data_IF_725088921179
#
_entry.id   IF_725088921179
#
_cell.length_a   1.000
_cell.length_b   1.000
_cell.length_c   1.000
_cell.angle_alpha   90.00
_cell.angle_beta   90.00
_cell.angle_gamma   90.00
#
_symmetry.space_group_name_H-M   'P 1'
#
loop_
_entity.id
_entity.type
_entity.pdbx_description
1 polymer ?
#
# COMPACT_ATOMS: atom_id res chain seq x y z
N UNK A 1 -23.95 2.23 -11.20
CA UNK A 1 -22.94 2.85 -11.12
C UNK A 1 -23.29 3.77 -9.91
N UNK A 2 -22.89 3.92 -9.00
CA UNK A 2 -23.27 4.83 -8.05
C UNK A 2 -23.11 6.01 -8.23
N UNK A 3 -24.28 6.91 -7.77
CA UNK A 3 -24.18 8.67 -7.89
C UNK A 3 -22.81 9.26 -7.05
N UNK A 4 -22.49 8.34 -5.94
CA UNK A 4 -21.70 8.83 -5.31
C UNK A 4 -19.95 8.96 -5.57
N UNK A 5 -19.74 7.95 -6.91
CA UNK A 5 -18.69 7.66 -7.87
C UNK A 5 -18.88 7.76 -9.29
N UNK A 6 -18.82 8.94 -10.05
CA UNK A 6 -18.95 9.20 -11.03
C UNK A 6 -18.42 8.33 -12.23
N UNK A 7 -17.37 7.54 -11.54
CA UNK A 7 -16.25 7.25 -12.44
C UNK A 7 -15.49 8.35 -13.15
N UNK A 8 -15.76 9.39 -12.94
CA UNK A 8 -15.13 10.67 -13.49
C UNK A 8 -13.28 11.19 -13.17
N UNK A 9 -13.29 10.59 -11.98
CA UNK A 9 -11.95 11.23 -12.08
C UNK A 9 -10.88 10.12 -11.25
N UNK A 10 -9.64 9.59 -11.98
CA UNK A 10 -8.65 9.04 -11.38
C UNK A 10 -8.14 9.43 -10.59
N UNK A 11 -8.33 8.66 -8.77
CA UNK A 11 -7.67 8.92 -7.56
C UNK A 11 -6.04 8.75 -7.60
N UNK A 12 -5.16 9.36 -6.72
CA UNK A 12 -3.49 9.11 -6.77
C UNK A 12 -3.62 7.55 -6.25
N UNK A 13 -4.38 7.03 -5.91
CA UNK A 13 -4.06 5.43 -6.06
C UNK A 13 -5.28 4.95 -6.50
N UNK A 14 -4.82 3.78 -7.30
CA UNK A 14 -5.69 3.23 -7.96
C UNK A 14 -6.19 1.59 -7.56
N UNK A 15 -7.21 1.47 -6.58
CA UNK A 15 -7.55 0.08 -6.36
C UNK A 15 -7.86 -0.99 -6.69
N UNK A 16 -7.44 -2.01 -6.56
CA UNK A 16 -7.37 -3.33 -7.79
C UNK A 16 -7.70 -4.40 -6.64
N UNK A 17 -7.41 -5.39 -7.48
CA UNK A 17 -7.58 -7.17 -7.11
C UNK A 17 -6.22 -7.97 -7.32
N UNK A 18 -5.16 -7.25 -7.54
CA UNK A 18 -4.17 -7.86 -7.87
C UNK A 18 -2.95 -6.85 -7.31
N UNK A 19 -3.46 -6.33 -5.99
CA UNK A 19 -2.60 -5.77 -4.97
C UNK A 19 -1.82 -4.81 -6.01
N UNK A 20 -1.62 -4.25 -7.15
CA UNK A 20 -0.91 -3.39 -7.56
C UNK A 20 -1.40 -1.49 -6.69
N UNK A 21 0.21 -1.02 -6.45
CA UNK A 21 0.00 -0.03 -6.37
C UNK A 21 0.31 1.16 -7.43
N UNK A 22 -0.78 1.39 -8.03
CA UNK A 22 -1.00 2.56 -9.32
C UNK A 22 -1.26 3.46 -8.79
N UNK A 23 -0.16 4.55 -9.06
CA UNK A 23 -0.34 5.93 -8.43
C UNK A 23 -0.04 6.77 -9.31
N UNK A 24 -0.48 8.01 -8.61
CA UNK A 24 -0.47 9.30 -9.53
C UNK A 24 1.46 9.76 -9.44
N UNK A 25 1.52 10.27 -10.14
CA UNK A 25 3.06 11.20 -10.33
C UNK A 25 3.34 11.81 -8.89
N UNK A 26 1.96 12.68 -8.76
CA UNK A 26 1.98 13.45 -7.11
C UNK A 26 2.36 12.49 -5.45
N UNK A 27 1.82 11.37 -5.97
CA UNK A 27 1.68 10.31 -4.82
C UNK A 27 3.44 9.81 -4.74
N UNK A 28 3.46 9.48 -6.46
CA UNK A 28 5.18 9.11 -6.42
C UNK A 28 6.25 9.85 -5.76
N UNK A 29 5.57 10.75 -6.36
CA UNK A 29 7.51 11.75 -5.82
C UNK A 29 7.63 11.85 -4.12
N UNK A 30 5.83 12.23 -3.36
CA UNK A 30 5.87 11.61 -1.77
C UNK A 30 5.98 10.12 -1.54
N UNK A 31 6.34 9.40 -2.41
CA UNK A 31 6.82 8.29 -1.72
C UNK A 31 8.23 8.04 -2.01
N UNK A 32 8.51 8.27 -2.85
CA UNK A 32 10.37 8.74 -3.44
C UNK A 32 11.07 9.53 -2.39
N UNK A 33 10.15 10.46 -1.84
CA UNK A 33 10.88 11.12 -0.73
C UNK A 33 11.37 10.40 0.46
N UNK A 34 10.46 9.22 0.85
CA UNK A 34 10.82 8.47 1.85
C UNK A 34 11.58 7.25 1.34
N UNK A 35 11.78 6.77 0.57
CA UNK A 35 12.92 5.97 0.11
C UNK A 35 14.43 6.83 -0.09
N UNK A 36 15.45 6.06 1.13
CA UNK A 36 16.96 6.04 1.18
C UNK A 36 17.35 5.95 -0.32
N UNK A 37 17.18 4.74 -0.88
CA UNK A 37 17.55 4.97 -2.45
C UNK A 37 16.86 4.55 -3.27
N UNK A 38 16.84 4.78 -4.55
CA UNK A 38 16.19 4.55 -5.21
C UNK A 38 16.28 3.00 -5.77
N UNK A 39 16.97 2.50 -5.15
CA UNK A 39 17.24 0.63 -5.24
C UNK A 39 16.27 0.18 -4.06
N UNK A 40 15.78 0.86 -3.09
CA UNK A 40 14.36 0.59 -2.11
C UNK A 40 12.79 -0.27 -3.01
N UNK A 41 12.56 0.96 -4.31
CA UNK A 41 12.14 0.41 -4.80
C UNK A 41 11.72 1.07 -6.39
N UNK A 42 10.44 0.53 -7.57
CA UNK A 42 11.10 0.55 -8.57
C UNK A 42 9.45 1.05 -9.03
N UNK A 43 9.21 2.35 -10.09
CA UNK A 43 8.28 3.25 -10.65
C UNK A 43 8.04 2.82 -12.19
N UNK A 44 7.22 1.73 -12.14
CA UNK A 44 6.77 1.54 -13.93
C UNK A 44 5.80 2.26 -14.31
N UNK A 45 6.19 3.11 -15.26
CA UNK A 45 5.28 4.07 -15.57
C UNK A 45 4.05 3.60 -16.72
N UNK A 46 2.92 3.88 -16.23
CA UNK A 46 1.56 3.41 -16.93
C UNK A 46 0.97 4.26 -17.32
N UNK A 47 -0.02 4.49 -18.43
CA UNK A 47 -0.86 5.60 -19.21
C UNK A 47 -2.68 4.69 -18.62
N UNK A 48 -3.30 5.07 -17.88
CA UNK A 48 -4.40 4.87 -17.59
C UNK A 48 -5.75 5.06 -18.51
N UNK A 49 -5.76 4.11 -18.72
CA UNK A 49 -7.45 3.79 -20.12
C UNK A 49 -8.73 3.89 -19.08
N UNK A 50 -9.74 4.39 -19.69
CA UNK A 50 -11.07 4.69 -19.19
C UNK A 50 -11.48 3.15 -19.56
N UNK A 51 -12.76 2.98 -19.34
CA UNK A 51 -13.42 1.70 -19.89
C UNK A 51 -13.87 2.16 -21.71
N UNK A 52 -13.60 3.33 -21.48
CA UNK A 52 -14.28 3.28 -23.64
C UNK A 52 -12.59 3.31 -24.32
N UNK A 53 -11.80 2.79 -23.71
CA UNK A 53 -10.39 2.66 -24.16
C UNK A 53 -9.50 4.12 -24.36
N UNK A 54 -9.91 4.79 -24.58
CA UNK A 54 -9.26 6.25 -24.36
C UNK A 54 -8.37 6.71 -23.09
N UNK A 55 -7.26 7.34 -23.16
CA UNK A 55 -6.32 7.57 -22.28
C UNK A 55 -7.32 8.74 -21.46
N UNK A 56 -7.42 8.37 -20.19
CA UNK A 56 -7.92 9.48 -19.12
C UNK A 56 -6.66 9.86 -18.34
N UNK A 57 -5.84 9.03 -18.44
CA UNK A 57 -4.22 9.94 -17.72
C UNK A 57 -2.90 9.58 -17.86
N UNK A 58 -1.94 10.16 -18.15
CA UNK A 58 -0.91 9.53 -18.44
C UNK A 58 0.08 9.33 -17.50
N UNK A 59 0.49 10.12 -16.54
CA UNK A 59 1.45 10.03 -15.78
C UNK A 59 0.90 9.46 -14.53
N UNK A 60 0.78 8.18 -14.61
CA UNK A 60 0.62 7.10 -13.61
C UNK A 60 2.09 6.14 -13.38
N UNK A 61 1.75 5.35 -12.52
CA UNK A 61 3.05 4.22 -11.93
C UNK A 61 2.65 3.41 -10.76
N UNK A 62 3.14 2.06 -11.37
CA UNK A 62 3.01 0.87 -10.61
C UNK A 62 4.12 1.23 -9.58
N UNK A 63 3.99 1.47 -8.30
CA UNK A 63 5.29 1.25 -7.30
C UNK A 63 5.53 -0.17 -6.91
N UNK A 64 6.66 -0.57 -6.91
CA UNK A 64 6.90 -1.54 -6.77
C UNK A 64 8.04 -1.45 -5.66
N UNK A 65 7.56 -1.51 -4.37
CA UNK A 65 8.72 -1.31 -3.16
C UNK A 65 8.94 -2.64 -2.51
N UNK A 66 10.71 -2.76 -2.65
CA UNK A 66 11.29 -4.33 -2.27
C UNK A 66 11.59 -4.67 -1.72
N UNK A 67 11.76 -3.41 -0.29
CA UNK A 67 11.92 -3.81 1.30
C UNK A 67 10.70 -4.57 1.85
N UNK A 68 11.05 -6.20 2.15
CA UNK A 68 10.45 -6.62 3.01
C UNK A 68 10.45 -7.13 4.34
N UNK A 69 9.74 -6.91 5.47
CA UNK A 69 10.15 -6.27 6.62
C UNK A 69 9.17 -7.42 7.83
N UNK A 70 9.79 -8.69 8.45
CA UNK A 70 9.73 -9.35 9.39
C UNK A 70 8.81 -8.72 10.82
N UNK A 71 7.70 -8.26 11.01
CA UNK A 71 7.93 -7.48 12.40
C UNK A 71 6.36 -7.92 12.67
N UNK A 72 5.18 -9.15 12.16
CA UNK A 72 4.06 -8.91 12.81
C UNK A 72 4.31 -9.48 14.06
N UNK A 73 3.88 -9.25 15.02
CA UNK A 73 3.58 -9.94 16.22
C UNK A 73 2.43 -10.82 16.44
N UNK A 74 3.26 -12.25 16.46
CA UNK A 74 1.94 -12.82 16.36
C UNK A 74 1.45 -13.49 17.32
N UNK A 75 1.86 -13.37 18.64
CA UNK A 75 1.03 -13.21 20.18
C UNK A 75 -0.54 -12.30 19.91
N UNK A 76 -0.08 -11.03 19.53
CA UNK A 76 -1.00 -10.08 19.30
C UNK A 76 -2.03 -10.09 18.21
N UNK A 77 -1.75 -10.52 17.23
CA UNK A 77 -2.20 -10.42 16.07
C UNK A 77 -3.35 -11.13 15.90
N UNK A 78 -4.73 -11.05 14.72
CA UNK A 78 -5.37 -11.79 14.26
C UNK A 78 -5.43 -12.51 12.94
N UNK A 79 -5.15 -13.91 12.72
CA UNK A 79 -4.80 -13.97 11.34
C UNK A 79 -4.89 -15.65 10.85
N UNK A 80 -5.13 -15.82 9.70
CA UNK A 80 -5.14 -17.30 9.45
C UNK A 80 -3.95 -17.61 8.45
N UNK A 81 -3.17 -18.61 8.82
CA UNK A 81 -1.73 -18.78 8.15
C UNK A 81 -2.08 -19.71 7.21
N UNK A 82 -1.07 -19.42 5.84
CA UNK A 82 -1.21 -19.82 4.76
C UNK A 82 -0.77 -21.85 4.80
N UNK A 83 -2.13 -22.46 4.57
CA UNK A 83 -1.71 -23.74 4.29
C UNK A 83 -0.82 -23.98 2.83
N UNK A 84 -0.79 -23.31 2.09
CA UNK A 84 0.29 -23.02 0.56
C UNK A 84 1.53 -22.92 1.30
N UNK A 85 1.51 -21.70 1.51
CA UNK A 85 2.98 -21.11 2.04
C UNK A 85 3.34 -21.02 3.72
N UNK A 86 3.88 -21.73 4.37
CA UNK A 86 4.31 -21.84 5.74
C UNK A 86 5.15 -20.59 5.82
N UNK A 87 4.51 -19.89 7.45
CA UNK A 87 4.97 -18.33 7.62
C UNK A 87 4.33 -17.29 6.86
N UNK A 88 3.02 -17.36 5.77
CA UNK A 88 2.73 -16.65 5.24
C UNK A 88 1.55 -16.40 6.12
N UNK A 89 0.63 -14.92 5.57
CA UNK A 89 -0.79 -14.92 6.30
C UNK A 89 -1.57 -15.06 5.34
N UNK A 90 -2.49 -15.82 5.39
CA UNK A 90 -3.78 -15.95 4.04
C UNK A 90 -4.92 -14.78 4.34
N UNK A 91 -5.03 -14.87 5.90
CA UNK A 91 -6.55 -13.62 5.99
C UNK A 91 -5.70 -13.18 7.18
N UNK A 92 -5.74 -11.70 7.14
CA UNK A 92 -5.75 -10.41 8.44
C UNK A 92 -6.49 -10.04 8.81
N UNK A 93 -7.09 -10.31 10.14
CA UNK A 93 -8.32 -9.69 10.63
C UNK A 93 -8.04 -8.87 11.79
N UNK A 94 -6.74 -8.82 12.31
CA UNK A 94 -5.96 -7.71 12.85
C UNK A 94 -4.47 -7.87 13.20
N UNK A 95 -3.87 -6.30 13.01
CA UNK A 95 -2.38 -6.17 12.67
C UNK A 95 -1.79 -5.96 13.39
N UNK A 96 -0.99 -6.51 14.84
CA UNK A 96 -0.15 -5.63 15.35
C UNK A 96 1.70 -5.97 15.34
N UNK A 97 2.21 -4.83 15.29
CA UNK A 97 3.40 -5.13 14.57
C UNK A 97 4.86 -4.75 16.11
N UNK A 98 5.62 -5.96 16.16
CA UNK A 98 6.78 -5.40 16.99
C UNK A 98 7.68 -4.73 16.26
N UNK A 99 7.42 -3.56 17.30
CA UNK A 99 8.34 -2.25 17.38
C UNK A 99 9.95 -2.55 17.47
N UNK A 100 10.49 -3.51 18.07
CA UNK A 100 11.82 -3.56 17.98
C UNK A 100 12.12 -4.93 16.79
N UNK A 101 11.47 -4.90 15.87
CA UNK A 101 11.57 -5.89 14.52
C UNK A 101 11.60 -4.60 13.80
N UNK A 102 10.70 -3.49 13.63
CA UNK A 102 10.98 -2.43 12.77
C UNK A 102 12.25 -1.41 12.90
N UNK A 103 12.57 -1.49 11.31
CA UNK A 103 13.69 -1.01 11.45
C UNK A 103 13.74 0.49 11.86
N UNK A 104 14.39 1.46 11.98
CA UNK A 104 14.10 2.94 12.27
C UNK A 104 14.03 3.67 11.58
N UNK A 105 14.70 3.27 9.75
CA UNK A 105 14.18 3.80 8.77
C UNK A 105 14.11 2.22 7.41
N UNK A 106 13.34 1.79 6.37
CA UNK A 106 12.60 3.25 5.85
C UNK A 106 11.30 3.39 6.66
N UNK A 107 10.39 4.29 5.84
CA UNK A 107 9.02 5.08 6.85
C UNK A 107 8.01 4.15 5.79
N UNK A 108 8.34 3.58 4.76
CA UNK A 108 7.06 2.47 3.85
C UNK A 108 8.15 1.19 3.82
N UNK A 109 7.47 0.28 4.19
CA UNK A 109 8.06 -0.87 3.46
C UNK A 109 7.05 -2.25 3.25
N UNK A 110 7.14 -3.36 2.41
CA UNK A 110 6.06 -4.19 2.72
C UNK A 110 6.05 -5.39 3.87
N UNK A 111 5.00 -5.89 4.15
CA UNK A 111 4.71 -6.63 5.41
C UNK A 111 5.19 -8.53 4.66
N UNK A 112 6.64 -8.65 5.26
CA UNK A 112 7.07 -10.05 4.56
C UNK A 112 6.19 -11.10 4.75
N UNK A 113 5.13 -11.51 5.86
CA UNK A 113 4.42 -12.31 6.08
C UNK A 113 2.75 -12.33 5.09
N UNK A 114 2.49 -11.12 4.62
CA UNK A 114 1.55 -10.42 3.51
C UNK A 114 1.98 -9.71 2.73
N UNK A 115 3.29 -9.77 1.63
CA UNK A 115 3.41 -8.73 1.43
C UNK A 115 2.53 -7.87 -0.09
N UNK A 116 1.48 -8.41 -0.10
CA UNK A 116 0.47 -7.68 -0.56
C UNK A 116 0.54 -5.86 0.11
N UNK A 117 0.57 -6.03 1.64
CA UNK A 117 0.36 -4.98 2.31
C UNK A 117 1.54 -4.32 2.19
N UNK A 118 1.50 -2.87 2.31
CA UNK A 118 2.58 -1.93 2.63
C UNK A 118 2.04 -1.27 4.44
N UNK A 119 3.17 -1.19 5.09
CA UNK A 119 2.88 -0.40 5.79
C UNK A 119 4.00 0.82 5.86
N UNK A 120 2.93 1.99 6.43
CA UNK A 120 3.71 3.12 6.47
C UNK A 120 3.40 3.65 8.16
N UNK A 121 4.47 4.35 7.86
CA UNK A 121 4.72 5.13 9.71
C UNK A 121 3.44 6.05 9.41
N UNK A 122 3.37 6.82 10.75
CA UNK A 122 1.85 7.73 11.04
C UNK A 122 2.20 9.11 10.40
N UNK A 123 3.90 9.58 10.51
CA UNK A 123 4.22 10.87 9.87
C UNK A 123 3.89 10.67 8.53
N UNK A 124 4.62 9.50 8.06
CA UNK A 124 4.28 9.55 6.15
C UNK A 124 2.65 9.42 5.85
N UNK A 125 1.71 9.00 6.84
CA UNK A 125 0.42 9.09 6.46
C UNK A 125 -0.45 10.54 6.33
N UNK A 126 -0.12 11.54 7.71
CA UNK A 126 -0.41 12.59 7.85
C UNK A 126 -0.07 13.24 6.87
N UNK A 127 1.04 13.47 6.32
CA UNK A 127 1.69 13.85 5.04
C UNK A 127 0.83 13.63 3.58
N UNK A 128 0.78 12.63 2.98
CA UNK A 128 -0.29 12.12 2.29
C UNK A 128 -1.55 12.62 2.70
N UNK A 129 -2.24 12.21 3.83
CA UNK A 129 -3.41 13.18 4.63
C UNK A 129 -3.71 14.77 4.08
N UNK A 130 -2.29 15.41 3.94
CA UNK A 130 -2.33 17.01 4.18
C UNK A 130 -1.99 17.45 2.55
N UNK A 131 -1.41 16.69 2.12
CA UNK A 131 -1.20 16.75 0.54
C UNK A 131 -2.55 16.84 -0.47
N UNK A 132 -3.70 16.14 0.57
CA UNK A 132 -4.84 15.75 -0.17
C UNK A 132 -4.76 14.48 -1.42
N UNK A 133 -4.20 13.42 -1.00
CA UNK A 133 -4.19 12.58 -1.76
C UNK A 133 -5.17 11.35 -1.44
N UNK A 134 -5.81 10.96 -2.57
CA UNK A 134 -7.10 10.54 -3.14
C UNK A 134 -6.60 8.97 -3.19
N UNK A 135 -7.98 7.77 -2.98
CA UNK A 135 -7.63 6.78 -2.98
C UNK A 135 -7.18 6.14 -2.23
N UNK A 136 -6.72 6.65 -1.25
CA UNK A 136 -6.09 5.77 0.25
C UNK A 136 -7.01 5.01 1.20
N UNK A 137 -6.69 4.22 1.56
CA UNK A 137 -7.78 3.64 2.70
C UNK A 137 -6.39 2.93 3.68
N UNK A 138 -6.67 3.86 4.87
CA UNK A 138 -5.78 3.39 6.19
C UNK A 138 -6.46 2.75 7.09
N UNK A 139 -5.54 1.78 7.85
CA UNK A 139 -5.99 0.46 9.12
C UNK A 139 -4.85 0.94 9.72
N UNK A 140 -5.67 1.30 10.92
CA UNK A 140 -4.54 1.38 12.07
C UNK A 140 -4.02 0.16 12.64
N UNK A 141 -3.10 0.03 13.43
CA UNK A 141 -2.51 -0.54 14.08
C UNK A 141 -3.33 -1.34 14.92
N UNK A 142 -3.83 -2.75 14.97
CA UNK A 142 -4.97 -3.33 16.31
C UNK A 142 -6.34 -2.90 16.04
N UNK A 143 -6.80 -1.99 15.10
CA UNK A 143 -7.76 -2.17 14.36
C UNK A 143 -8.29 -3.44 13.46
N UNK A 144 -9.76 -3.79 13.66
CA UNK A 144 -10.35 -4.84 12.67
C UNK A 144 -9.82 -4.84 11.24
N UNK A 145 -9.79 -5.37 10.36
CA UNK A 145 -9.41 -5.29 9.21
C UNK A 145 -9.56 -6.23 8.66
N UNK A 146 -9.92 -6.70 7.05
CA UNK A 146 -9.83 -8.06 6.32
C UNK A 146 -9.24 -8.59 5.13
N UNK A 147 -8.48 -8.62 5.33
CA UNK A 147 -7.55 -8.37 4.40
C UNK A 147 -7.08 -10.30 3.92
N UNK A 148 -7.58 -10.44 2.55
CA UNK A 148 -7.69 -11.62 1.96
C UNK A 148 -6.74 -11.85 1.20
#
# INVERSE_FOLDING_TARGET
MDKRYPGLVVPDLISNTFHLYIISHRLRLLLLAELKDQAEGEFLPVSIYNHKGRVAEEDYSIANIFRAVECVDRSRSEFTESAIKPGQISILNRLQLDPERIPPEPRLFRLKEKPALLIIRGDLRARLEEAGITGANYVGMGDKCMFV
#
